data_IF_027218573246
#
_entry.id   IF_027218573246
#
_cell.length_a   1.000
_cell.length_b   1.000
_cell.length_c   1.000
_cell.angle_alpha   90.00
_cell.angle_beta   90.00
_cell.angle_gamma   90.00
#
_symmetry.space_group_name_H-M   'P 1'
#
loop_
_entity.id
_entity.type
_entity.pdbx_description
1 polymer ?
#
# COMPACT_ATOMS: atom_id res chain seq x y z
N UNK A 1 3.83 19.75 40.56
CA UNK A 1 2.62 18.84 40.55
C UNK A 1 2.69 18.78 39.03
N UNK A 2 3.29 18.07 38.68
CA UNK A 2 3.42 17.97 37.15
C UNK A 2 2.21 16.23 36.73
N UNK A 3 0.81 16.78 36.63
CA UNK A 3 0.40 15.31 35.95
C UNK A 3 1.09 14.61 34.72
N UNK A 4 1.20 12.98 35.45
CA UNK A 4 1.70 12.38 34.30
C UNK A 4 0.51 12.18 33.38
N UNK A 5 1.07 12.38 32.20
CA UNK A 5 0.84 11.95 30.84
C UNK A 5 0.67 10.82 30.81
N UNK A 6 -0.13 9.97 31.05
CA UNK A 6 0.14 8.91 30.29
C UNK A 6 -0.33 8.15 28.81
N UNK A 7 1.23 7.75 28.35
CA UNK A 7 1.48 7.59 27.27
C UNK A 7 0.37 6.50 27.06
N UNK A 8 -0.23 7.18 26.03
CA UNK A 8 -1.23 5.57 25.75
C UNK A 8 -0.57 4.42 25.07
N UNK A 9 -1.04 3.65 25.36
CA UNK A 9 -0.25 2.14 24.97
C UNK A 9 -0.41 2.37 23.33
N UNK A 10 0.65 2.43 23.04
CA UNK A 10 0.70 2.28 21.41
C UNK A 10 0.53 0.62 20.90
N UNK A 11 -0.91 0.24 20.66
CA UNK A 11 -1.48 -0.99 20.75
C UNK A 11 -0.49 -1.75 19.58
N UNK A 12 0.33 -2.37 19.66
CA UNK A 12 1.00 -3.14 18.91
C UNK A 12 -0.21 -4.03 17.64
N UNK A 13 -0.43 -3.40 17.18
CA UNK A 13 -1.36 -3.74 15.28
C UNK A 13 -0.74 -4.95 15.02
N UNK A 14 -0.76 -6.14 15.45
CA UNK A 14 -0.26 -7.09 14.11
C UNK A 14 -0.56 -7.09 13.14
N UNK A 15 0.74 -7.11 12.65
CA UNK A 15 1.23 -6.49 11.20
C UNK A 15 0.24 -7.52 10.43
N UNK A 16 -0.46 -8.69 10.42
CA UNK A 16 -1.45 -9.31 10.09
C UNK A 16 -2.82 -8.88 10.40
N UNK A 17 -2.86 -8.11 11.05
CA UNK A 17 -4.79 -7.22 11.28
C UNK A 17 -4.85 -5.97 10.50
N UNK A 18 -3.30 -5.18 10.86
CA UNK A 18 -3.29 -4.21 9.72
C UNK A 18 -3.47 -4.72 8.54
N UNK A 19 -2.88 -5.25 7.93
CA UNK A 19 -2.60 -5.99 6.23
C UNK A 19 -4.17 -5.96 6.11
N UNK A 20 -5.16 -6.94 7.18
CA UNK A 20 -6.39 -7.54 6.61
C UNK A 20 -7.66 -6.17 6.40
N UNK A 21 -7.12 -5.16 7.57
CA UNK A 21 -7.74 -4.51 7.62
C UNK A 21 -7.62 -3.00 6.23
N UNK A 22 -6.56 -3.45 5.90
CA UNK A 22 -6.20 -2.66 4.51
C UNK A 22 -6.64 -3.18 3.36
N UNK A 23 -6.52 -4.43 3.01
CA UNK A 23 -7.40 -5.32 2.14
C UNK A 23 -8.64 -4.68 2.17
N UNK A 24 -9.61 -5.13 3.04
CA UNK A 24 -10.76 -4.63 3.53
C UNK A 24 -11.26 -3.32 3.36
N UNK A 25 -10.77 -2.20 3.45
CA UNK A 25 -11.14 -1.06 3.59
C UNK A 25 -10.45 -0.99 1.55
N UNK A 26 -9.66 -0.96 1.06
CA UNK A 26 -9.29 -1.25 -0.28
C UNK A 26 -10.81 -1.83 -0.75
N UNK A 27 -10.81 -2.91 -0.78
CA UNK A 27 -11.91 -4.04 -1.10
C UNK A 27 -13.60 -2.65 -1.40
N UNK A 28 -13.80 -2.43 -0.58
CA UNK A 28 -14.95 -1.58 -0.36
C UNK A 28 -14.44 -0.13 -1.22
N UNK A 29 -13.35 0.65 -0.73
CA UNK A 29 -13.57 1.66 -1.76
C UNK A 29 -13.31 1.48 -3.00
N UNK A 30 -12.86 0.35 -3.25
CA UNK A 30 -12.38 0.28 -4.86
C UNK A 30 -14.16 -0.20 -5.75
N UNK A 31 -14.91 -1.00 -4.71
CA UNK A 31 -16.37 -1.28 -5.01
C UNK A 31 -16.85 -0.10 -5.09
N UNK A 32 -17.19 1.17 -4.64
CA UNK A 32 -17.96 1.55 -4.32
C UNK A 32 -17.17 2.54 -5.58
N UNK A 33 -16.49 2.72 -5.57
CA UNK A 33 -15.84 3.69 -6.89
C UNK A 33 -15.76 3.09 -8.03
N UNK A 34 -16.19 1.55 -8.33
CA UNK A 34 -16.64 0.78 -9.64
C UNK A 34 -17.95 1.63 -10.15
N UNK A 35 -18.96 1.90 -8.78
CA UNK A 35 -20.33 2.38 -9.80
C UNK A 35 -19.73 3.28 -10.62
N UNK A 36 -19.68 4.85 -10.36
CA UNK A 36 -19.43 5.83 -11.44
C UNK A 36 -18.45 5.67 -11.87
N UNK A 37 -17.52 4.82 -12.06
CA UNK A 37 -16.96 4.01 -13.45
C UNK A 37 -17.65 3.19 -14.45
N UNK A 38 -18.37 2.67 -14.13
CA UNK A 38 -19.73 1.80 -14.76
C UNK A 38 -20.12 2.58 -15.97
N UNK A 39 -21.11 3.95 -15.22
CA UNK A 39 -21.59 4.81 -15.36
C UNK A 39 -20.73 5.56 -16.45
N UNK A 40 -19.48 5.92 -16.00
CA UNK A 40 -18.41 6.43 -17.64
C UNK A 40 -18.11 6.13 -18.19
N UNK A 41 -18.08 4.69 -18.01
CA UNK A 41 -17.77 3.47 -19.23
C UNK A 41 -19.09 3.97 -20.43
N UNK A 42 -20.45 3.62 -19.34
CA UNK A 42 -21.78 3.59 -20.64
C UNK A 42 -21.05 4.98 -21.58
N UNK A 43 -21.33 6.15 -20.53
CA UNK A 43 -21.19 7.24 -21.53
C UNK A 43 -20.19 7.31 -22.56
N UNK A 44 -18.85 7.01 -21.99
CA UNK A 44 -17.96 6.61 -23.15
C UNK A 44 -18.39 5.86 -24.20
N UNK A 45 -19.26 4.45 -24.23
CA UNK A 45 -19.83 3.75 -25.23
C UNK A 45 -20.66 4.27 -26.14
N UNK A 46 -21.61 5.26 -25.82
CA UNK A 46 -22.72 6.01 -26.43
C UNK A 46 -21.78 6.96 -26.49
N UNK A 47 -21.09 8.09 -26.42
CA UNK A 47 -20.16 8.64 -26.75
C UNK A 47 -19.62 8.58 -28.25
N UNK A 48 -18.84 7.11 -28.23
CA UNK A 48 -18.16 6.74 -29.23
C UNK A 48 -18.76 5.71 -30.22
N UNK A 49 -20.05 5.67 -30.33
CA UNK A 49 -21.07 4.78 -30.67
C UNK A 49 -20.39 3.34 -31.05
N UNK A 50 -19.87 2.79 -29.76
CA UNK A 50 -19.13 0.97 -29.59
C UNK A 50 -20.34 0.21 -29.24
N UNK A 51 -21.50 1.07 -29.50
CA UNK A 51 -22.41 -0.45 -29.37
C UNK A 51 -22.29 -1.29 -29.71
N UNK A 52 -22.53 -3.21 -29.20
CA UNK A 52 -22.45 -4.12 -29.51
C UNK A 52 -23.63 -4.89 -30.24
N UNK A 53 -25.07 -3.75 -30.09
CA UNK A 53 -26.95 -4.48 -30.10
C UNK A 53 -26.80 -5.05 -28.87
N UNK A 54 -28.13 -5.46 -29.00
CA UNK A 54 -28.94 -6.37 -28.06
C UNK A 54 -29.37 -5.47 -26.95
N UNK A 55 -29.94 -5.78 -26.04
CA UNK A 55 -31.28 -5.32 -24.96
C UNK A 55 -30.16 -4.23 -24.36
N UNK A 56 -28.69 -4.72 -23.52
CA UNK A 56 -28.08 -3.63 -23.40
C UNK A 56 -26.88 -3.46 -23.96
N UNK A 57 -26.83 -2.57 -25.09
CA UNK A 57 -25.66 -2.40 -26.15
C UNK A 57 -24.05 -1.66 -25.79
N UNK A 58 -24.60 -1.17 -23.96
CA UNK A 58 -22.98 -0.67 -23.49
C UNK A 58 -23.18 -1.31 -22.27
N UNK A 59 -23.29 -2.82 -22.31
CA UNK A 59 -23.03 -3.22 -20.78
C UNK A 59 -21.45 -4.05 -21.10
N UNK A 60 -21.13 -4.25 -21.64
CA UNK A 60 -19.46 -4.30 -21.45
C UNK A 60 -18.51 -3.23 -21.00
N UNK A 61 -18.91 -2.36 -21.68
CA UNK A 61 -18.05 -1.07 -21.72
C UNK A 61 -18.28 -0.62 -20.10
N UNK A 62 -19.68 -0.78 -19.29
CA UNK A 62 -20.08 -0.65 -18.19
C UNK A 62 -19.22 -1.27 -17.48
N UNK A 63 -19.32 -2.65 -17.80
CA UNK A 63 -17.94 -3.74 -16.95
C UNK A 63 -16.77 -2.92 -16.68
N UNK A 64 -15.98 -2.49 -17.87
CA UNK A 64 -14.56 -2.17 -18.05
C UNK A 64 -14.72 -0.61 -17.05
N UNK A 65 -15.59 -0.08 -17.32
CA UNK A 65 -15.53 1.13 -16.48
C UNK A 65 -15.69 0.84 -15.11
N UNK A 66 -16.72 -0.26 -14.66
CA UNK A 66 -16.27 -0.75 -13.17
C UNK A 66 -15.18 -1.21 -12.72
N UNK A 67 -14.65 -1.88 -13.79
CA UNK A 67 -13.03 -2.81 -13.21
C UNK A 67 -12.19 -1.38 -13.10
N UNK A 68 -12.42 -0.27 -14.24
CA UNK A 68 -11.15 0.56 -13.77
C UNK A 68 -11.72 1.41 -13.09
N UNK A 69 -12.51 1.81 -12.49
CA UNK A 69 -12.90 2.35 -10.97
C UNK A 69 -12.86 1.72 -10.01
N UNK A 70 -12.61 0.52 -9.87
CA UNK A 70 -12.19 -0.15 -9.24
C UNK A 70 -10.52 -0.36 -8.87
N UNK A 71 -9.90 -0.28 -10.12
CA UNK A 71 -8.15 -0.35 -10.13
C UNK A 71 -8.08 1.00 -9.60
N UNK A 72 -8.28 1.83 -10.19
CA UNK A 72 -7.91 3.54 -9.79
C UNK A 72 -8.36 4.04 -8.59
N UNK A 73 -9.27 3.13 -7.78
CA UNK A 73 -9.68 3.94 -6.56
C UNK A 73 -9.21 2.94 -5.24
N UNK A 74 -8.17 1.60 -5.77
CA UNK A 74 -7.55 0.83 -5.07
C UNK A 74 -6.19 1.53 -3.97
N UNK A 75 -5.06 1.87 -4.19
CA UNK A 75 -4.12 2.87 -4.11
C UNK A 75 -4.24 3.98 -2.42
N UNK A 76 -6.13 4.42 -3.07
CA UNK A 76 -6.70 5.28 -2.08
C UNK A 76 -6.96 4.21 -0.72
N UNK A 77 -8.04 3.23 -1.38
CA UNK A 77 -8.45 2.24 -0.22
C UNK A 77 -7.63 2.06 0.62
N UNK A 78 -6.21 1.04 0.16
CA UNK A 78 -5.27 0.67 0.84
C UNK A 78 -4.53 2.02 2.08
N UNK A 79 -4.24 3.39 0.91
CA UNK A 79 -3.37 3.99 1.61
C UNK A 79 -4.39 4.55 2.87
N UNK A 80 -5.67 5.20 2.76
CA UNK A 80 -6.51 5.39 4.16
C UNK A 80 -6.64 4.68 5.18
N UNK A 81 -6.89 3.18 4.42
CA UNK A 81 -7.09 1.75 5.40
C UNK A 81 -6.02 1.78 6.15
N UNK A 82 -4.37 2.03 5.60
CA UNK A 82 -3.27 1.64 6.18
C UNK A 82 -3.45 3.04 7.61
N UNK A 83 -3.47 3.59 7.13
CA UNK A 83 -3.45 5.45 7.87
C UNK A 83 -4.70 5.22 9.25
N UNK A 84 -5.52 4.25 9.02
CA UNK A 84 -6.49 4.06 10.02
C UNK A 84 -5.94 3.38 11.30
N UNK A 85 -5.08 2.01 10.68
CA UNK A 85 -4.48 1.22 11.54
C UNK A 85 -2.51 1.62 12.06
N UNK A 86 -2.75 3.05 11.79
CA UNK A 86 -1.38 3.41 12.05
C UNK A 86 -0.29 3.20 11.05
N UNK A 87 -0.31 2.37 9.95
CA UNK A 87 0.50 2.78 9.20
C UNK A 87 1.39 4.03 8.54
N UNK A 88 2.31 4.07 7.95
CA UNK A 88 3.02 4.90 7.72
C UNK A 88 3.36 4.88 6.28
N UNK A 89 3.04 3.56 5.00
CA UNK A 89 2.57 3.74 3.88
C UNK A 89 2.98 5.20 3.19
N UNK A 90 2.85 5.21 2.04
CA UNK A 90 2.69 6.81 1.17
C UNK A 90 1.98 6.16 0.30
N UNK A 91 0.65 6.98 -0.41
CA UNK A 91 -0.01 7.36 -1.50
C UNK A 91 0.81 6.73 -2.92
N UNK A 92 1.62 7.67 -3.13
CA UNK A 92 2.41 7.03 -4.09
C UNK A 92 3.12 5.60 -4.46
N UNK A 93 3.16 4.97 -3.57
CA UNK A 93 4.08 3.86 -3.35
C UNK A 93 3.28 2.99 -3.52
N UNK A 94 1.44 3.21 -2.97
CA UNK A 94 0.51 2.62 -3.28
C UNK A 94 0.45 2.69 -4.72
N UNK A 95 0.11 3.85 -5.49
CA UNK A 95 -0.21 4.09 -7.05
C UNK A 95 1.14 3.36 -7.87
N UNK A 96 2.21 3.14 -7.54
CA UNK A 96 3.27 3.21 -7.89
C UNK A 96 3.29 1.67 -8.01
N UNK A 97 2.64 0.80 -7.08
CA UNK A 97 2.80 -0.74 -6.74
C UNK A 97 1.25 -1.27 -7.98
N UNK A 98 0.14 -0.48 -7.80
CA UNK A 98 -0.54 -0.55 -9.03
C UNK A 98 -0.52 -0.48 -10.18
N UNK A 99 0.36 0.40 -10.91
CA UNK A 99 1.10 0.91 -12.10
C UNK A 99 1.96 -0.55 -12.45
N UNK A 100 2.67 -1.01 -11.83
CA UNK A 100 3.63 -1.87 -12.16
C UNK A 100 2.82 -3.33 -12.38
N UNK A 101 2.08 -3.56 -11.14
CA UNK A 101 1.28 -4.99 -11.20
C UNK A 101 0.52 -4.37 -12.64
N UNK A 102 0.20 -3.53 -12.22
CA UNK A 102 -1.33 -3.89 -14.01
C UNK A 102 -0.20 -4.00 -14.78
N UNK A 103 0.46 -3.75 -15.57
CA UNK A 103 1.93 -3.74 -16.25
C UNK A 103 2.00 -5.60 -16.72
N UNK A 104 1.91 -5.84 -15.53
CA UNK A 104 2.47 -7.34 -15.39
C UNK A 104 1.05 -8.20 -15.57
N UNK A 105 0.05 -7.65 -15.26
CA UNK A 105 -1.41 -8.10 -15.44
C UNK A 105 -1.30 -8.32 -17.08
N UNK A 106 -0.97 -7.01 -17.52
CA UNK A 106 -1.32 -6.83 -19.00
C UNK A 106 -0.29 -8.11 -19.72
N UNK A 107 0.75 -8.08 -19.15
CA UNK A 107 1.65 -9.53 -19.79
C UNK A 107 0.96 -10.32 -19.65
N UNK A 108 0.03 -10.76 -17.97
CA UNK A 108 -0.37 -11.73 -18.18
C UNK A 108 -1.39 -12.32 -18.92
N UNK A 109 -2.28 -11.11 -18.91
CA UNK A 109 -3.14 -11.38 -20.00
C UNK A 109 -3.25 -11.80 -21.31
N UNK A 110 -1.98 -11.62 -22.16
CA UNK A 110 -1.20 -11.46 -23.08
C UNK A 110 -0.73 -13.05 -23.16
N UNK A 111 -0.69 -13.82 -21.60
CA UNK A 111 -0.09 -15.42 -21.53
C UNK A 111 -1.06 -16.30 -22.01
N UNK A 112 -2.51 -15.89 -21.60
CA UNK A 112 -3.15 -16.67 -21.00
C UNK A 112 -4.29 -17.11 -21.76
N UNK A 113 -4.13 -16.21 -23.04
CA UNK A 113 -5.46 -16.35 -24.15
C UNK A 113 -6.98 -16.96 -23.65
N UNK A 114 -7.55 -16.19 -22.84
CA UNK A 114 -9.02 -16.40 -22.14
C UNK A 114 -9.74 -14.91 -21.84
N UNK A 115 -10.35 -15.18 -22.94
CA UNK A 115 -11.40 -13.90 -23.03
C UNK A 115 -12.18 -13.86 -22.12
N UNK A 116 -12.74 -14.82 -21.31
CA UNK A 116 -13.47 -14.51 -20.25
C UNK A 116 -12.82 -13.95 -19.06
N UNK A 117 -11.93 -14.65 -18.60
CA UNK A 117 -10.80 -14.24 -17.35
C UNK A 117 -10.24 -12.87 -18.00
N UNK A 118 -10.04 -12.72 -19.15
CA UNK A 118 -8.58 -11.67 -19.22
C UNK A 118 -9.41 -9.78 -18.73
N UNK A 119 -10.51 -9.48 -18.65
CA UNK A 119 -10.55 -8.63 -18.20
C UNK A 119 -10.36 -8.01 -17.00
N UNK A 120 -10.23 -9.43 -16.11
CA UNK A 120 -10.24 -9.23 -14.24
C UNK A 120 -8.98 -9.20 -14.07
N UNK A 121 -7.83 -10.32 -15.03
CA UNK A 121 -6.23 -9.60 -14.88
C UNK A 121 -5.57 -8.61 -14.30
N UNK A 122 -6.12 -7.32 -15.09
CA UNK A 122 -5.33 -6.20 -14.82
C UNK A 122 -6.13 -5.56 -13.38
N UNK A 123 -7.43 -5.71 -13.29
CA UNK A 123 -7.92 -5.28 -11.75
C UNK A 123 -7.10 -6.00 -10.76
N UNK A 124 -7.19 -7.17 -11.54
CA UNK A 124 -6.75 -8.10 -9.69
C UNK A 124 -5.33 -7.70 -9.33
N UNK A 125 -4.13 -7.72 -10.16
CA UNK A 125 -2.90 -6.95 -10.04
C UNK A 125 -2.58 -6.18 -9.71
N UNK A 126 -3.64 -5.09 -9.71
CA UNK A 126 -3.75 -3.47 -10.14
C UNK A 126 -4.23 -3.24 -8.24
N UNK A 127 -5.05 -4.17 -7.74
CA UNK A 127 -5.83 -4.42 -6.67
C UNK A 127 -3.91 -4.53 -5.47
N UNK A 128 -3.61 -6.15 -5.96
CA UNK A 128 -2.41 -6.67 -5.03
C UNK A 128 -1.17 -5.92 -5.22
N UNK A 129 -1.20 -4.80 -6.48
CA UNK A 129 0.41 -4.00 -6.35
C UNK A 129 0.14 -3.14 -5.81
N UNK A 130 -1.17 -2.53 -5.29
CA UNK A 130 -1.52 -1.50 -4.49
C UNK A 130 -0.82 -1.56 -2.61
N UNK A 131 -1.49 -3.01 -2.46
CA UNK A 131 -1.46 -3.29 -1.09
C UNK A 131 0.54 -3.56 -1.21
N UNK A 132 1.26 -4.16 -2.14
CA UNK A 132 2.48 -4.58 -2.54
C UNK A 132 2.93 -3.08 -1.99
N UNK A 133 3.10 -1.80 -3.05
CA UNK A 133 3.44 -1.21 -3.35
C UNK A 133 3.41 -0.32 -2.03
N UNK A 134 2.67 0.24 -1.02
CA UNK A 134 2.27 0.64 -0.01
C UNK A 134 3.23 0.33 1.12
N UNK A 135 2.91 -1.16 1.18
CA UNK A 135 3.97 -1.82 2.37
C UNK A 135 5.58 -1.76 1.86
N UNK A 136 5.47 -1.82 0.60
CA UNK A 136 6.96 -1.24 0.12
C UNK A 136 7.47 -0.32 0.56
N UNK A 137 6.81 1.11 0.67
CA UNK A 137 6.81 2.04 0.88
C UNK A 137 7.20 2.24 2.48
N UNK A 138 6.24 1.61 3.18
CA UNK A 138 6.47 1.67 4.77
C UNK A 138 7.39 1.29 5.03
N UNK A 139 8.36 0.24 4.61
CA UNK A 139 9.37 -0.28 4.76
C UNK A 139 10.99 0.85 4.61
N UNK A 140 10.94 1.28 3.75
CA UNK A 140 11.51 2.63 3.29
C UNK A 140 11.62 3.50 4.01
N UNK A 141 10.55 3.67 4.68
CA UNK A 141 10.36 5.05 5.72
C UNK A 141 10.44 4.60 7.35
N UNK A 142 11.02 3.14 7.30
CA UNK A 142 11.34 3.10 8.86
C UNK A 142 12.42 4.26 9.21
N UNK A 143 11.70 4.33 10.97
CA UNK A 143 13.11 5.14 10.96
C UNK A 143 14.28 4.48 11.40
N UNK A 144 15.45 5.22 11.01
CA UNK A 144 16.77 4.80 11.40
C UNK A 144 16.78 4.08 12.81
N UNK A 145 17.02 2.60 12.48
CA UNK A 145 17.02 1.62 13.66
C UNK A 145 18.03 3.20 14.72
N UNK A 146 17.45 3.28 15.89
CA UNK A 146 19.15 3.82 16.69
C UNK A 146 19.77 3.73 16.80
N UNK A 147 21.17 3.92 16.08
CA UNK A 147 22.62 3.53 16.02
C UNK A 147 22.78 3.48 17.28
N UNK A 148 22.64 2.64 18.15
CA UNK A 148 23.50 2.51 19.52
C UNK A 148 24.36 2.57 19.27
N UNK A 149 25.15 4.25 18.56
CA UNK A 149 26.54 4.63 19.01
C UNK A 149 27.46 4.12 20.03
N UNK A 150 27.51 3.05 20.03
CA UNK A 150 28.21 2.51 21.01
C UNK A 150 29.59 3.38 21.62
N UNK A 151 29.39 4.61 22.10
CA UNK A 151 30.37 5.44 22.54
C UNK A 151 31.38 4.57 23.15
N UNK A 152 32.58 4.44 23.02
CA UNK A 152 33.73 4.07 23.21
C UNK A 152 34.56 5.33 23.58
N UNK A 153 34.95 5.63 24.62
CA UNK A 153 35.92 6.52 25.18
C UNK A 153 37.30 5.64 26.04
N UNK A 154 38.70 6.23 25.70
CA UNK A 154 39.88 5.51 26.25
C UNK A 154 39.85 6.68 27.94
N UNK A 155 40.03 5.68 28.82
CA UNK A 155 40.23 6.20 30.06
C UNK A 155 41.51 5.29 30.56
N UNK A 156 42.36 6.51 30.66
CA UNK A 156 43.55 6.31 31.66
C UNK A 156 43.47 6.93 33.27
N UNK A 157 43.82 6.28 33.74
CA UNK A 157 43.67 6.23 35.35
C UNK A 157 45.47 5.72 35.71
N UNK A 158 45.47 6.80 36.90
CA UNK A 158 47.16 7.35 37.46
C UNK A 158 47.03 7.22 38.69
N UNK A 159 47.57 6.04 39.62
CA UNK A 159 48.26 5.82 41.25
C UNK A 159 49.53 5.90 41.40
N UNK A 160 49.41 5.83 42.68
CA UNK A 160 50.87 5.68 43.19
C UNK A 160 51.59 4.41 43.04
N UNK A 161 50.99 3.36 42.39
CA UNK A 161 51.44 2.10 42.14
C UNK A 161 51.60 1.45 40.60
N UNK A 162 50.71 2.40 40.23
CA UNK A 162 51.51 2.58 38.76
C UNK A 162 50.04 3.53 37.88
N UNK A 163 50.03 3.22 36.39
CA UNK A 163 48.95 3.47 35.26
C UNK A 163 48.23 2.47 34.63
N UNK A 164 47.13 2.57 34.23
CA UNK A 164 45.80 1.70 33.36
C UNK A 164 45.31 2.33 32.44
N UNK A 165 45.09 1.55 31.86
CA UNK A 165 44.63 2.06 30.08
C UNK A 165 43.26 1.66 30.15
N UNK A 166 42.28 1.98 29.95
CA UNK A 166 41.28 1.07 29.39
C UNK A 166 39.94 1.92 28.59
N UNK A 167 38.77 0.70 28.50
CA UNK A 167 37.57 1.52 27.97
C UNK A 167 36.50 1.81 28.40
N UNK A 168 35.90 2.93 28.50
CA UNK A 168 34.50 3.12 28.79
C UNK A 168 33.62 3.50 28.34
N UNK A 169 32.43 3.51 28.01
CA UNK A 169 31.54 3.94 27.04
C UNK A 169 29.63 3.60 27.31
N UNK A 170 29.05 3.88 26.50
CA UNK A 170 27.43 3.23 26.42
C UNK A 170 27.59 2.43 25.76
N UNK A 171 27.55 0.80 25.95
CA UNK A 171 27.44 -0.26 24.98
C UNK A 171 25.80 -0.38 24.59
#
# INVERSE_FOLDING_TARGET
MEADRQAEPVQFIHPIARVSAEIGVELVTSLVAGAPGAVAGVAVCGKFGLSTGGWFPCLDYAGYGFLAGMSLAAPLGVWWGGKLMGGRGTLIGAYLGMGVAAVLGLGTTYLVYNDDIQPFVIPLFALVGSVVGYELSFSSESPEQPTSVASVQPLLSVSARGGALGLGGRF
#
